data_IF_583309106678
#
_entry.id   IF_583309106678
#
_cell.length_a   1.000
_cell.length_b   1.000
_cell.length_c   1.000
_cell.angle_alpha   90.00
_cell.angle_beta   90.00
_cell.angle_gamma   90.00
#
_symmetry.space_group_name_H-M   'P 1'
#
loop_
_entity.id
_entity.type
_entity.pdbx_description
1 polymer ?
#
# COMPACT_ATOMS: atom_id res chain seq x y z
N UNK A 1 -12.67 -38.02 -17.23
CA UNK A 1 -12.89 -38.54 -16.07
C UNK A 1 -11.77 -37.21 -15.20
N UNK A 2 -11.86 -35.98 -15.11
CA UNK A 2 -11.09 -35.16 -15.32
C UNK A 2 -10.55 -35.07 -14.03
N UNK A 3 -9.00 -35.07 -13.64
CA UNK A 3 -8.53 -34.72 -12.41
C UNK A 3 -8.65 -33.40 -11.48
N UNK A 4 -9.38 -32.73 -11.88
CA UNK A 4 -9.75 -31.35 -11.47
C UNK A 4 -11.11 -31.64 -10.71
N UNK A 5 -11.70 -32.96 -10.41
CA UNK A 5 -12.82 -33.40 -9.37
C UNK A 5 -12.21 -33.59 -7.91
N UNK A 6 -11.03 -34.25 -8.22
CA UNK A 6 -10.20 -34.88 -6.99
C UNK A 6 -8.98 -33.95 -6.46
N UNK A 7 -9.51 -32.84 -6.35
CA UNK A 7 -8.24 -31.97 -5.66
C UNK A 7 -9.10 -30.57 -4.72
N UNK A 8 -10.42 -31.28 -4.98
CA UNK A 8 -11.58 -29.83 -4.37
C UNK A 8 -11.49 -29.95 -2.65
N UNK A 9 -11.06 -31.12 -2.03
CA UNK A 9 -10.95 -31.92 -0.91
C UNK A 9 -9.51 -30.93 0.43
N UNK A 10 -8.33 -30.70 -0.70
CA UNK A 10 -7.84 -29.85 0.12
C UNK A 10 -7.55 -28.37 0.25
N UNK A 11 -8.57 -27.98 -0.20
CA UNK A 11 -9.19 -26.24 0.21
C UNK A 11 -9.29 -25.78 1.82
N UNK A 12 -10.33 -27.00 1.84
CA UNK A 12 -10.62 -27.01 2.86
C UNK A 12 -10.08 -27.20 4.75
N UNK A 13 -9.41 -27.59 4.42
CA UNK A 13 -8.30 -28.31 5.69
C UNK A 13 -7.45 -27.15 6.15
N UNK A 14 -7.00 -26.14 5.40
CA UNK A 14 -5.50 -24.68 5.76
C UNK A 14 -6.07 -23.42 5.52
N UNK A 15 -7.27 -23.24 4.63
CA UNK A 15 -7.54 -22.19 4.22
C UNK A 15 -7.80 -20.87 5.55
N UNK A 16 -6.50 -20.30 5.87
CA UNK A 16 -6.50 -19.09 6.58
C UNK A 16 -7.40 -17.70 6.30
N UNK A 17 -9.06 -17.92 6.50
CA UNK A 17 -9.76 -17.17 6.45
C UNK A 17 -9.28 -15.31 6.36
N UNK A 18 -8.43 -15.38 7.12
CA UNK A 18 -7.77 -13.69 7.42
C UNK A 18 -7.20 -13.76 6.45
N UNK A 19 -6.48 -14.44 6.08
CA UNK A 19 -5.06 -14.41 4.96
C UNK A 19 -6.12 -14.16 3.45
N UNK A 20 -6.86 -15.16 3.32
CA UNK A 20 -8.22 -14.73 2.09
C UNK A 20 -8.58 -13.24 2.11
N UNK A 21 -8.95 -12.90 3.42
CA UNK A 21 -9.61 -11.47 3.09
C UNK A 21 -8.68 -10.65 3.07
N UNK A 22 -7.39 -10.70 3.83
CA UNK A 22 -6.35 -9.59 3.14
C UNK A 22 -6.26 -9.64 1.88
N UNK A 23 -5.52 -10.64 1.00
CA UNK A 23 -5.41 -10.77 -0.45
C UNK A 23 -6.92 -10.27 -1.27
N UNK A 24 -7.73 -10.66 -0.77
CA UNK A 24 -8.80 -10.14 -1.45
C UNK A 24 -9.12 -8.49 -1.27
N UNK A 25 -8.72 -7.71 0.05
CA UNK A 25 -8.90 -6.48 -0.05
C UNK A 25 -7.78 -5.59 -0.89
N UNK A 26 -6.16 -6.61 -0.53
CA UNK A 26 -5.26 -5.92 -1.57
C UNK A 26 -5.43 -5.52 -2.92
N UNK A 27 -6.02 -6.69 -3.36
CA UNK A 27 -6.49 -7.13 -4.85
C UNK A 27 -7.47 -5.55 -5.28
N UNK A 28 -9.14 -5.60 -4.60
CA UNK A 28 -9.71 -4.58 -4.64
C UNK A 28 -9.42 -2.85 -4.16
N UNK A 29 -7.97 -2.88 -3.46
CA UNK A 29 -7.09 -1.61 -3.58
C UNK A 29 -6.50 -1.38 -4.78
N UNK A 30 -5.86 -2.19 -5.34
CA UNK A 30 -5.45 -2.18 -6.39
C UNK A 30 -5.75 -1.63 -7.37
N UNK A 31 -7.27 -2.42 -7.79
CA UNK A 31 -8.26 -2.09 -8.57
C UNK A 31 -8.66 -0.32 -8.75
N UNK A 32 -8.51 -0.12 -7.72
CA UNK A 32 -9.03 1.25 -7.35
C UNK A 32 -7.91 2.13 -7.47
N UNK A 33 -6.51 1.89 -7.17
CA UNK A 33 -5.58 3.00 -7.49
C UNK A 33 -5.48 2.98 -8.97
N UNK A 34 -5.48 2.20 -9.90
CA UNK A 34 -5.16 2.31 -11.55
C UNK A 34 -5.95 3.63 -11.98
N UNK A 35 -7.16 3.47 -11.41
CA UNK A 35 -7.88 4.71 -12.28
C UNK A 35 -7.63 5.79 -11.47
N UNK A 36 -7.39 5.60 -10.36
CA UNK A 36 -6.80 7.20 -9.22
C UNK A 36 -5.75 7.13 -8.59
N UNK A 37 -4.31 7.41 -9.46
CA UNK A 37 -3.22 6.95 -8.73
C UNK A 37 -2.55 7.94 -7.40
N UNK A 38 -2.59 7.32 -6.29
CA UNK A 38 -2.41 7.78 -4.94
C UNK A 38 -3.27 8.53 -4.34
N UNK A 39 -4.66 8.76 -4.78
CA UNK A 39 -5.66 9.35 -3.92
C UNK A 39 -5.84 8.60 -2.45
N UNK A 40 -5.96 9.73 -1.44
CA UNK A 40 -6.16 9.27 -0.19
C UNK A 40 -7.20 9.83 0.25
N UNK A 41 -8.85 9.96 0.69
CA UNK A 41 -9.28 10.09 1.78
C UNK A 41 -9.17 10.92 3.06
N UNK A 42 -9.03 12.20 2.58
CA UNK A 42 -8.73 13.18 3.64
C UNK A 42 -9.78 12.40 5.63
N UNK A 43 -9.31 12.26 6.12
CA UNK A 43 -9.77 12.17 7.28
C UNK A 43 -10.52 12.73 8.15
N UNK A 44 -12.12 12.87 8.33
CA UNK A 44 -12.65 13.25 9.42
C UNK A 44 -12.36 14.04 10.80
N UNK A 45 -11.52 12.80 11.37
CA UNK A 45 -10.87 13.18 12.46
C UNK A 45 -10.02 14.46 13.14
N UNK A 46 -9.22 14.29 11.74
CA UNK A 46 -8.14 15.38 11.92
C UNK A 46 -7.86 16.27 11.03
N UNK A 47 -7.10 17.79 11.01
CA UNK A 47 -6.91 18.44 10.12
C UNK A 47 -5.98 17.72 9.33
N UNK A 48 -6.31 18.11 7.98
CA UNK A 48 -5.64 17.53 6.92
C UNK A 48 -4.09 18.39 6.88
N UNK A 49 -3.85 19.60 7.62
CA UNK A 49 -2.47 20.09 7.68
C UNK A 49 -1.87 18.77 9.13
N UNK A 50 -1.94 18.64 9.85
CA UNK A 50 -1.79 17.52 10.91
C UNK A 50 -1.65 16.24 10.13
N UNK A 51 -2.12 15.57 9.54
CA UNK A 51 -2.54 14.55 8.80
C UNK A 51 -1.23 14.44 7.78
N UNK A 52 -0.81 15.91 7.03
CA UNK A 52 -0.10 15.51 6.12
C UNK A 52 0.94 16.61 6.54
N UNK A 53 1.20 16.50 7.77
CA UNK A 53 2.42 17.41 8.10
C UNK A 53 3.66 17.10 7.54
N UNK A 54 3.95 16.39 7.06
CA UNK A 54 5.76 15.23 6.73
C UNK A 54 5.29 15.65 5.30
N UNK A 55 4.40 15.98 4.49
CA UNK A 55 4.27 16.12 2.76
C UNK A 55 4.92 17.56 2.06
N UNK A 56 5.95 17.22 1.20
CA UNK A 56 5.76 18.47 0.95
C UNK A 56 5.25 18.57 -0.62
N UNK A 57 5.29 20.06 -0.56
CA UNK A 57 4.51 20.06 -2.65
C UNK A 57 5.09 20.35 -2.87
N UNK A 58 5.35 19.69 -4.62
CA UNK A 58 6.08 20.36 -5.53
C UNK A 58 5.30 20.91 -6.52
N UNK A 59 5.89 22.07 -7.17
CA UNK A 59 5.62 22.51 -8.75
C UNK A 59 5.74 20.98 -9.70
N UNK A 60 6.95 20.53 -9.55
CA UNK A 60 7.69 19.61 -10.86
C UNK A 60 8.32 18.77 -10.32
N UNK A 61 8.01 17.43 -10.07
CA UNK A 61 8.98 16.30 -9.65
C UNK A 61 10.02 16.12 -10.20
N UNK A 62 10.13 16.52 -11.58
CA UNK A 62 11.24 17.11 -12.50
C UNK A 62 12.38 17.66 -12.41
N UNK A 63 11.83 19.04 -12.28
CA UNK A 63 12.66 19.93 -12.01
C UNK A 63 13.11 20.51 -10.76
N UNK A 64 12.25 20.46 -9.29
CA UNK A 64 12.32 20.73 -7.83
C UNK A 64 13.46 19.67 -7.61
N UNK A 65 14.69 20.36 -6.80
CA UNK A 65 15.53 19.46 -6.38
C UNK A 65 15.12 19.04 -4.76
N UNK A 66 15.31 18.01 -4.84
CA UNK A 66 14.90 17.14 -3.27
C UNK A 66 16.33 17.04 -2.42
N UNK A 67 16.32 17.36 -1.26
CA UNK A 67 17.47 17.02 -0.64
C UNK A 67 17.73 15.42 -0.46
N UNK A 68 18.75 14.64 -0.81
CA UNK A 68 18.57 13.14 -0.24
C UNK A 68 18.84 13.25 1.07
N UNK A 69 19.55 14.00 1.82
CA UNK A 69 20.28 14.16 3.04
C UNK A 69 19.08 14.02 4.38
N UNK A 70 18.34 14.87 3.57
CA UNK A 70 17.24 15.30 4.58
C UNK A 70 15.96 14.30 4.84
N UNK A 71 15.66 14.67 6.30
CA UNK A 71 14.76 13.37 7.25
C UNK A 71 15.22 11.61 6.89
N UNK A 72 16.26 11.22 7.19
CA UNK A 72 16.67 10.26 6.96
C UNK A 72 16.91 9.90 7.93
N UNK A 73 15.86 8.27 8.05
CA UNK A 73 15.50 7.30 9.64
C UNK A 73 17.14 7.01 10.17
N UNK A 74 17.05 7.15 11.30
CA UNK A 74 18.40 6.96 12.01
C UNK A 74 18.98 5.11 11.47
N UNK A 75 18.16 4.23 11.32
CA UNK A 75 18.53 3.16 10.65
C UNK A 75 19.23 3.40 9.53
N UNK A 76 19.11 4.55 9.03
CA UNK A 76 20.42 4.90 7.34
C UNK A 76 21.40 5.43 7.96
N UNK A 77 22.13 5.38 8.88
CA UNK A 77 23.67 5.68 9.31
C UNK A 77 23.99 3.97 9.55
N UNK A 78 23.04 3.02 9.21
CA UNK A 78 23.73 1.35 10.01
C UNK A 78 24.32 0.82 8.34
N UNK A 79 23.74 1.57 7.21
CA UNK A 79 24.44 0.83 6.13
C UNK A 79 25.61 1.76 5.32
N UNK A 80 26.24 0.96 4.56
CA UNK A 80 27.61 1.51 4.10
C UNK A 80 27.72 0.92 2.45
#
# INVERSE_FOLDING_TARGET
MDELFMNRNNYDEKTDLEEDQQTLKKLKEAKLDEPFPGEVDTPMDASARVRFQKYQGFKSFRRTKWNPKENLSYDYGRIY
#
